data_IF_099065547664
#
_entry.id   IF_099065547664
#
_cell.length_a   1.000
_cell.length_b   1.000
_cell.length_c   1.000
_cell.angle_alpha   90.00
_cell.angle_beta   90.00
_cell.angle_gamma   90.00
#
_symmetry.space_group_name_H-M   'P 1'
#
loop_
_entity.id
_entity.type
_entity.pdbx_description
1 polymer ?
#
# COMPACT_ATOMS: atom_id res chain seq x y z
N UNK A 1 -22.58 -18.66 8.54
CA UNK A 1 -21.74 -17.49 8.55
C UNK A 1 -22.16 -17.17 7.00
N UNK A 2 -22.03 -15.54 7.15
CA UNK A 2 -21.99 -14.53 5.61
C UNK A 2 -20.94 -14.55 6.13
N UNK A 3 -20.06 -14.41 4.88
CA UNK A 3 -18.56 -14.01 4.72
C UNK A 3 -19.01 -12.18 4.95
N UNK A 4 -17.97 -12.11 6.09
CA UNK A 4 -17.69 -10.58 6.21
C UNK A 4 -15.88 -10.44 6.23
N UNK A 5 -15.62 -8.96 6.00
CA UNK A 5 -13.85 -9.16 6.26
C UNK A 5 -13.95 -8.56 7.65
N UNK A 6 -13.26 -8.65 8.24
CA UNK A 6 -12.75 -8.48 9.67
C UNK A 6 -13.03 -6.97 9.99
N UNK A 7 -12.72 -6.42 10.91
CA UNK A 7 -12.48 -4.90 11.67
C UNK A 7 -10.94 -4.67 11.15
N UNK A 8 -10.61 -3.58 11.27
CA UNK A 8 -9.07 -3.30 11.24
C UNK A 8 -8.63 -3.30 12.35
N UNK A 9 -8.92 -3.36 13.39
CA UNK A 9 -8.54 -3.77 14.53
C UNK A 9 -8.45 -5.84 15.32
N UNK A 10 -9.04 -6.05 14.04
CA UNK A 10 -9.46 -7.74 14.51
C UNK A 10 -8.12 -8.10 13.60
N UNK A 11 -7.81 -6.69 12.25
CA UNK A 11 -7.00 -7.79 11.38
C UNK A 11 -5.45 -7.38 11.78
N UNK A 12 -5.06 -6.10 12.54
CA UNK A 12 -3.85 -6.01 13.46
C UNK A 12 -3.96 -6.87 14.86
N UNK A 13 -5.08 -7.71 15.15
CA UNK A 13 -4.93 -8.13 16.44
C UNK A 13 -4.59 -9.96 15.97
N UNK A 14 -5.02 -10.20 14.79
CA UNK A 14 -4.56 -11.81 13.68
C UNK A 14 -3.57 -11.93 13.20
N UNK A 15 -2.69 -10.24 13.11
CA UNK A 15 -1.60 -9.91 12.33
C UNK A 15 -0.55 -10.31 13.64
N UNK A 16 -0.33 -9.77 14.43
CA UNK A 16 0.33 -9.84 15.40
C UNK A 16 0.12 -11.30 16.34
N UNK A 17 -1.03 -11.92 16.40
CA UNK A 17 -1.00 -13.63 16.68
C UNK A 17 0.08 -14.31 16.25
N UNK A 18 0.30 -14.03 14.82
CA UNK A 18 0.78 -14.71 13.82
C UNK A 18 2.40 -14.11 13.25
N UNK A 19 2.35 -12.90 13.85
CA UNK A 19 4.05 -12.53 13.72
C UNK A 19 3.67 -12.02 12.23
N UNK A 20 2.56 -11.65 11.66
CA UNK A 20 2.68 -10.59 10.24
C UNK A 20 2.77 -9.16 10.06
N UNK A 21 3.25 -8.68 9.45
CA UNK A 21 3.30 -7.28 9.30
C UNK A 21 1.96 -6.64 8.85
N UNK A 22 1.53 -5.98 9.02
CA UNK A 22 0.28 -5.15 8.20
C UNK A 22 0.70 -4.07 7.64
N UNK A 23 -0.14 -3.49 6.64
CA UNK A 23 0.09 -2.08 5.55
C UNK A 23 0.31 -1.29 6.64
N UNK A 24 1.12 0.14 6.47
CA UNK A 24 1.33 1.09 7.61
C UNK A 24 0.10 1.61 7.59
N UNK A 25 -0.36 2.45 9.06
CA UNK A 25 -1.80 3.08 9.31
C UNK A 25 -1.04 4.26 9.11
N UNK A 26 -2.12 5.28 8.06
CA UNK A 26 -1.43 6.22 8.18
C UNK A 26 -2.28 7.20 8.72
N UNK A 27 -3.92 7.17 8.94
CA UNK A 27 -4.45 7.69 9.94
C UNK A 27 -6.16 7.27 9.95
N UNK A 28 -6.26 7.62 11.00
CA UNK A 28 -7.51 6.74 11.02
C UNK A 28 -8.48 7.96 11.50
N UNK A 29 -9.44 8.30 10.87
CA UNK A 29 -10.64 9.79 11.55
C UNK A 29 -12.00 9.85 11.29
N UNK A 30 -12.83 10.33 11.73
CA UNK A 30 -14.24 10.17 11.74
C UNK A 30 -14.52 11.20 10.56
N UNK A 31 -15.63 10.41 9.41
CA UNK A 31 -15.80 11.11 8.31
C UNK A 31 -17.06 11.70 8.06
N UNK A 32 -17.56 11.96 9.41
CA UNK A 32 -18.20 13.03 10.13
C UNK A 32 -17.99 14.75 9.75
N UNK A 33 -18.07 15.33 8.75
CA UNK A 33 -17.89 16.62 8.60
C UNK A 33 -16.84 17.02 7.58
N UNK A 34 -16.04 15.48 7.17
CA UNK A 34 -15.47 16.07 5.90
C UNK A 34 -16.57 16.03 4.82
N UNK A 35 -16.51 16.80 3.53
CA UNK A 35 -16.89 16.79 2.19
C UNK A 35 -16.00 15.92 1.59
N UNK A 36 -16.44 15.33 0.32
CA UNK A 36 -15.49 14.59 -0.54
C UNK A 36 -14.42 15.21 -1.46
N UNK A 37 -14.08 15.99 -1.46
CA UNK A 37 -12.97 17.21 -2.04
C UNK A 37 -12.22 17.20 -1.06
N UNK A 38 -12.66 17.35 0.46
CA UNK A 38 -11.41 17.87 1.42
C UNK A 38 -10.80 16.25 1.76
N UNK A 39 -11.54 15.27 1.63
CA UNK A 39 -11.14 13.91 1.45
C UNK A 39 -10.09 13.52 0.69
N UNK A 40 -10.73 13.94 -0.40
CA UNK A 40 -10.17 13.50 -1.76
C UNK A 40 -8.48 14.27 -1.88
N UNK A 41 -8.42 15.83 -1.43
CA UNK A 41 -7.49 16.65 -1.23
C UNK A 41 -6.29 16.13 -0.14
N UNK A 42 -6.37 15.33 0.71
CA UNK A 42 -5.90 14.57 1.97
C UNK A 42 -5.10 13.63 1.51
N UNK A 43 -6.33 12.73 0.55
CA UNK A 43 -5.60 11.01 0.04
C UNK A 43 -4.08 11.76 -0.67
N UNK A 44 -4.61 12.94 -1.62
CA UNK A 44 -3.50 12.79 -2.94
C UNK A 44 -2.22 13.43 -2.23
N UNK A 45 -2.66 14.64 -0.83
CA UNK A 45 -1.36 14.93 -0.35
C UNK A 45 -0.76 13.61 0.29
N UNK A 46 -1.08 12.94 1.03
CA UNK A 46 -0.86 11.64 1.43
C UNK A 46 -0.01 10.57 1.11
N UNK A 47 -0.16 10.93 -0.78
CA UNK A 47 0.11 9.89 -1.61
C UNK A 47 1.41 10.49 -2.12
N UNK A 48 2.00 11.99 -1.68
CA UNK A 48 3.18 12.02 -2.15
C UNK A 48 4.33 12.57 -1.36
N UNK A 49 4.06 11.55 0.16
CA UNK A 49 4.83 11.36 0.86
C UNK A 49 5.85 10.59 0.73
N UNK A 50 6.80 10.79 1.42
CA UNK A 50 7.39 8.90 1.40
C UNK A 50 7.06 8.07 1.67
N UNK A 51 7.59 6.56 0.67
CA UNK A 51 6.72 5.55 1.75
C UNK A 51 7.44 5.05 3.14
N UNK A 52 6.78 4.76 3.65
CA UNK A 52 7.04 4.37 5.43
C UNK A 52 7.91 2.59 5.11
N UNK A 53 7.87 1.58 4.01
CA UNK A 53 8.58 0.95 3.65
C UNK A 53 9.55 0.98 2.42
N UNK A 54 10.67 1.37 3.35
CA UNK A 54 11.49 1.69 2.40
C UNK A 54 11.49 3.23 1.75
N UNK A 55 11.59 3.96 2.54
CA UNK A 55 12.03 5.45 1.42
C UNK A 55 12.76 5.18 0.75
N UNK A 56 14.15 4.51 0.44
CA UNK A 56 14.92 4.69 -0.52
C UNK A 56 14.88 3.52 -1.15
N UNK A 57 14.93 3.55 -2.56
CA UNK A 57 15.14 1.92 -3.24
C UNK A 57 16.57 1.69 -3.21
N UNK A 58 16.91 0.51 -3.17
CA UNK A 58 18.12 0.13 -2.60
C UNK A 58 18.88 -0.22 -4.09
N UNK A 59 18.59 -0.26 -5.14
CA UNK A 59 19.43 -0.22 -6.19
C UNK A 59 19.91 1.38 -6.83
N UNK A 60 18.81 1.83 -7.08
CA UNK A 60 18.91 3.32 -7.64
C UNK A 60 18.92 4.55 -6.40
N UNK A 61 19.03 4.01 -4.97
CA UNK A 61 19.21 4.99 -4.18
C UNK A 61 18.33 6.08 -4.04
N UNK A 62 17.29 6.21 -5.34
CA UNK A 62 16.36 7.65 -5.40
C UNK A 62 15.53 7.22 -4.32
N UNK A 63 15.12 8.61 -3.67
CA UNK A 63 13.49 8.71 -2.83
C UNK A 63 12.43 7.95 -3.42
N UNK A 64 11.86 7.21 -2.71
CA UNK A 64 10.43 6.60 -3.09
C UNK A 64 9.65 7.55 -2.11
N UNK A 65 8.74 7.85 -2.89
CA UNK A 65 7.45 8.28 -2.69
C UNK A 65 6.53 7.14 -2.71
N UNK A 66 5.05 7.46 -2.34
CA UNK A 66 4.31 6.72 -1.78
C UNK A 66 3.50 6.60 -3.52
N UNK A 67 3.23 5.02 -3.84
CA UNK A 67 2.37 4.93 -4.93
C UNK A 67 1.18 5.52 -4.89
N UNK A 68 0.41 5.28 -3.70
CA UNK A 68 -1.15 5.46 -3.23
C UNK A 68 -1.46 5.36 -2.05
N UNK A 69 -2.53 5.50 -1.74
CA UNK A 69 -3.01 5.20 -0.18
C UNK A 69 -4.73 4.14 -0.41
N UNK A 70 -4.52 3.64 0.01
CA UNK A 70 -6.09 2.17 0.55
C UNK A 70 -6.42 3.30 1.63
N UNK A 71 -8.09 3.62 1.03
CA UNK A 71 -8.64 3.62 2.23
C UNK A 71 -9.86 2.72 2.61
N UNK A 72 -9.87 2.28 3.99
CA UNK A 72 -11.18 1.21 4.32
C UNK A 72 -11.77 1.74 5.59
N UNK A 73 -13.41 1.67 5.53
CA UNK A 73 -13.79 1.14 6.38
C UNK A 73 -13.13 0.88 7.74
N UNK A 74 -13.32 1.31 8.58
CA UNK A 74 -12.41 0.79 10.22
C UNK A 74 -13.52 -0.40 10.67
N UNK A 75 -14.64 -0.73 10.42
CA UNK A 75 -15.79 -1.92 11.44
C UNK A 75 -15.31 -2.81 10.29
N UNK A 76 -16.31 -3.86 10.54
CA UNK A 76 -16.60 -5.24 9.77
C UNK A 76 -17.68 -4.83 8.64
N UNK A 77 -17.37 -5.37 7.36
CA UNK A 77 -18.44 -4.96 6.52
C UNK A 77 -18.41 -6.41 5.70
N UNK A 78 -19.41 -6.93 4.99
CA UNK A 78 -19.57 -8.06 4.22
C UNK A 78 -18.85 -7.71 2.99
N UNK A 79 -18.48 -9.14 2.46
CA UNK A 79 -17.68 -9.05 1.53
C UNK A 79 -18.35 -8.91 -0.05
N UNK A 80 -19.73 -8.98 0.16
CA UNK A 80 -20.41 -8.22 -1.05
C UNK A 80 -20.40 -6.84 -1.19
N UNK A 81 -19.97 -6.12 0.08
CA UNK A 81 -20.17 -4.59 -0.11
C UNK A 81 -18.64 -4.03 0.08
N UNK A 82 -17.58 -4.79 -0.41
CA UNK A 82 -16.17 -4.39 -0.14
C UNK A 82 -16.07 -3.28 -1.49
N UNK A 83 -16.48 -2.90 -2.41
CA UNK A 83 -16.24 -1.64 -3.41
C UNK A 83 -16.93 -0.47 -2.57
N UNK A 84 -18.28 -0.84 -1.36
CA UNK A 84 -18.14 0.61 -1.00
C UNK A 84 -17.61 0.74 0.22
N UNK A 85 -17.00 0.03 0.82
CA UNK A 85 -16.24 0.12 2.22
C UNK A 85 -14.70 0.06 1.77
N UNK A 86 -14.28 -0.08 0.82
CA UNK A 86 -12.70 0.22 0.06
C UNK A 86 -12.64 0.93 -0.89
N UNK A 87 -11.23 2.16 -0.78
CA UNK A 87 -11.03 2.94 -1.85
C UNK A 87 -9.60 2.79 -2.10
N UNK A 88 -9.41 2.67 -3.38
CA UNK A 88 -7.78 2.68 -3.62
C UNK A 88 -7.38 3.78 -4.70
N UNK A 89 -6.46 4.79 -3.90
CA UNK A 89 -5.93 6.06 -4.84
C UNK A 89 -4.48 5.79 -5.11
N UNK A 90 -4.39 5.54 -6.62
CA UNK A 90 -2.87 5.59 -7.22
C UNK A 90 -2.25 6.77 -7.82
N UNK A 91 -1.45 7.62 -7.38
CA UNK A 91 -0.70 8.93 -8.13
C UNK A 91 -0.55 8.57 -9.90
N UNK A 92 -0.40 9.47 -10.25
CA UNK A 92 -0.35 9.60 -11.82
C UNK A 92 1.64 9.53 -11.22
N UNK A 93 1.74 8.81 -12.97
CA UNK A 93 3.35 8.66 -12.87
C UNK A 93 4.20 8.11 -11.85
N UNK A 94 3.42 7.32 -10.92
CA UNK A 94 4.15 6.33 -10.09
C UNK A 94 5.48 5.70 -10.48
N UNK A 95 4.76 5.01 -12.04
CA UNK A 95 5.96 4.11 -12.77
C UNK A 95 6.34 5.23 -13.98
N UNK A 96 7.68 4.93 -13.67
CA UNK A 96 8.60 5.66 -14.76
C UNK A 96 8.73 5.43 -15.97
N UNK A 97 8.20 4.32 -16.44
CA UNK A 97 7.87 3.46 -17.98
C UNK A 97 6.55 3.61 -18.22
N UNK A 98 6.37 3.93 -20.02
CA UNK A 98 5.05 3.55 -20.62
C UNK A 98 4.79 2.53 -21.25
N UNK A 99 6.40 1.29 -20.59
CA UNK A 99 6.34 0.30 -21.39
C UNK A 99 5.71 -0.81 -20.17
N UNK A 100 4.99 -2.14 -21.33
CA UNK A 100 3.79 -2.54 -20.66
C UNK A 100 5.21 -3.88 -19.55
N UNK A 101 4.99 -3.98 -18.61
CA UNK A 101 6.18 -4.98 -17.58
C UNK A 101 6.51 -5.69 -18.09
N UNK A 102 5.46 -6.83 -18.78
CA UNK A 102 5.40 -8.27 -19.17
C UNK A 102 6.57 -8.03 -20.63
N UNK A 103 6.65 -6.87 -21.33
CA UNK A 103 7.66 -6.77 -22.78
C UNK A 103 9.30 -6.74 -22.34
N UNK A 104 9.40 -6.55 -21.30
CA UNK A 104 10.37 -6.05 -20.67
C UNK A 104 10.97 -6.79 -19.10
N UNK A 105 10.28 -8.00 -19.21
CA UNK A 105 10.37 -8.42 -17.97
C UNK A 105 12.01 -9.45 -17.84
N UNK A 106 12.45 -8.88 -16.89
CA UNK A 106 13.67 -10.15 -16.56
C UNK A 106 13.59 -10.37 -14.97
N UNK A 107 13.62 -11.78 -14.93
CA UNK A 107 13.59 -12.17 -12.95
C UNK A 107 14.73 -11.46 -12.37
N UNK A 108 14.09 -10.99 -10.99
CA UNK A 108 15.16 -10.57 -10.37
C UNK A 108 16.14 -11.45 -9.64
N UNK A 109 17.32 -11.51 -8.88
CA UNK A 109 18.12 -12.39 -8.99
C UNK A 109 17.87 -12.65 -7.45
N UNK A 110 18.04 -13.94 -7.43
CA UNK A 110 18.08 -14.02 -5.98
C UNK A 110 18.84 -13.48 -5.32
N UNK A 111 18.88 -13.82 -3.56
CA UNK A 111 19.89 -13.76 -2.65
C UNK A 111 21.29 -14.07 -2.57
N UNK A 112 21.32 -15.42 -3.06
CA UNK A 112 22.39 -16.00 -2.82
C UNK A 112 23.12 -15.98 -4.46
N UNK A 113 22.49 -15.57 -5.70
CA UNK A 113 23.15 -15.06 -7.04
C UNK A 113 24.23 -13.81 -6.55
N UNK A 114 23.32 -12.74 -6.26
CA UNK A 114 23.46 -11.77 -5.47
C UNK A 114 25.17 -11.31 -5.15
N UNK A 115 25.51 -12.54 -3.87
CA UNK A 115 26.29 -12.84 -3.15
C UNK A 115 27.80 -13.35 -3.60
N UNK A 116 27.23 -14.05 -5.03
CA UNK A 116 28.59 -14.54 -5.88
C UNK A 116 29.04 -13.52 -6.95
N UNK A 117 28.26 -12.73 -7.46
CA UNK A 117 29.03 -11.46 -8.16
C UNK A 117 29.96 -10.76 -7.23
N UNK A 118 30.19 -10.29 -6.31
CA UNK A 118 30.42 -9.73 -5.33
C UNK A 118 31.81 -10.38 -4.54
N UNK A 119 32.22 -11.52 -5.20
CA UNK A 119 33.61 -12.38 -4.49
C UNK A 119 34.06 -12.74 -5.85
N UNK A 120 33.65 -12.01 -7.02
CA UNK A 120 35.06 -11.66 -8.45
C UNK A 120 34.89 -10.02 -8.55
#
# INVERSE_FOLDING_TARGET
CMDQWLSWEEVKFYAALFDLPTVPELKIEPVSGLTPELLKQEIIRMSQEPAIFGSCDPWTKEVCTREGVVSRNVGEYLVSEFAHNVFKYVRKGHVKTDEHWTRNWKRAPLVWEFNNEKEE
#
